data_IF_322055567267
#
_entry.id   IF_322055567267
#
_cell.length_a   1.000
_cell.length_b   1.000
_cell.length_c   1.000
_cell.angle_alpha   90.00
_cell.angle_beta   90.00
_cell.angle_gamma   90.00
#
_symmetry.space_group_name_H-M   'P 1'
#
loop_
_entity.id
_entity.type
_entity.pdbx_description
1 polymer ?
#
# COMPACT_ATOMS: atom_id res chain seq x y z
N UNK A 1 10.93 -5.88 14.44
CA UNK A 1 11.00 -4.41 14.44
C UNK A 1 9.18 -4.36 14.57
N UNK A 2 8.66 -3.39 15.27
CA UNK A 2 7.65 -2.75 15.48
C UNK A 2 7.11 -2.12 14.36
N UNK A 3 5.63 -2.38 14.11
CA UNK A 3 5.45 -1.95 12.87
C UNK A 3 3.64 -1.44 12.92
N UNK A 4 2.82 -0.55 12.26
CA UNK A 4 1.93 -0.14 12.38
C UNK A 4 1.39 -0.70 10.80
N UNK A 5 0.15 -1.28 10.81
CA UNK A 5 -0.32 -1.99 9.55
C UNK A 5 -1.53 -0.80 9.01
N UNK A 6 -1.18 0.03 8.00
CA UNK A 6 -2.53 0.57 7.14
C UNK A 6 -2.96 -0.48 5.84
N UNK A 7 -4.08 -0.74 5.96
CA UNK A 7 -5.11 -1.79 4.97
C UNK A 7 -6.12 -0.85 4.31
N UNK A 8 -6.20 -0.98 2.95
CA UNK A 8 -7.51 -0.38 2.13
C UNK A 8 -7.39 -1.16 0.76
N UNK A 9 -8.31 -0.99 0.59
CA UNK A 9 -8.90 -1.63 -0.82
C UNK A 9 -9.43 -1.40 -2.32
N UNK A 10 -9.55 -2.18 -3.32
CA UNK A 10 -9.67 -1.37 -4.24
C UNK A 10 -10.51 -3.01 -5.16
N UNK A 11 -12.55 -2.46 -5.42
CA UNK A 11 -12.75 -3.40 -6.30
C UNK A 11 -12.78 -3.66 -7.94
N UNK A 12 -11.78 -2.66 -8.37
CA UNK A 12 -11.93 -2.58 -9.80
C UNK A 12 -11.25 -3.60 -10.42
N UNK A 13 -11.75 -4.84 -11.48
CA UNK A 13 -11.57 -5.94 -11.80
C UNK A 13 -10.64 -6.46 -10.74
N UNK A 14 -10.96 -7.13 -10.27
CA UNK A 14 -11.01 -7.98 -8.90
C UNK A 14 -11.09 -7.28 -7.27
N UNK A 15 -10.27 -7.50 -6.55
CA UNK A 15 -10.78 -7.54 -4.89
C UNK A 15 -9.35 -6.79 -4.82
N UNK A 16 -8.26 -6.12 -4.34
CA UNK A 16 -7.51 -5.88 -4.43
C UNK A 16 -6.92 -5.26 -2.69
N UNK A 17 -6.52 -5.79 -1.98
CA UNK A 17 -5.81 -5.40 -0.95
C UNK A 17 -4.68 -5.14 -0.89
N UNK A 18 -4.35 -3.58 -0.46
CA UNK A 18 -3.17 -2.53 -0.24
C UNK A 18 -2.68 -2.72 1.40
N UNK A 19 -1.31 -3.10 2.04
CA UNK A 19 -0.98 -2.98 3.67
C UNK A 19 0.10 -2.07 3.24
N UNK A 20 -0.16 -1.45 3.73
CA UNK A 20 1.01 -0.46 4.44
C UNK A 20 1.70 -0.69 5.37
N UNK A 21 3.09 -1.37 5.69
CA UNK A 21 3.70 -1.47 7.29
C UNK A 21 4.44 -0.71 6.75
N UNK A 22 4.30 0.58 7.98
CA UNK A 22 4.69 1.50 8.89
C UNK A 22 5.75 1.38 9.88
N UNK A 23 7.43 1.07 10.31
CA UNK A 23 7.99 1.12 11.92
C UNK A 23 7.49 2.12 12.45
N UNK A 24 7.21 1.49 13.56
CA UNK A 24 6.91 2.78 14.79
C UNK A 24 7.86 3.97 14.96
N UNK A 25 9.30 3.75 14.82
CA UNK A 25 10.10 4.63 15.03
C UNK A 25 10.60 5.28 14.01
N UNK A 26 9.68 5.29 13.37
CA UNK A 26 10.14 6.00 11.96
C UNK A 26 8.79 6.54 11.11
N UNK A 27 7.73 6.33 11.67
CA UNK A 27 6.33 7.01 11.38
C UNK A 27 6.09 8.39 11.70
N UNK A 28 6.51 9.06 12.40
CA UNK A 28 6.34 10.73 12.61
C UNK A 28 7.19 11.10 11.67
N UNK A 29 8.33 10.59 11.05
CA UNK A 29 9.00 11.09 9.92
C UNK A 29 8.11 10.88 8.58
N UNK A 30 7.68 10.13 8.15
CA UNK A 30 7.02 9.46 6.76
C UNK A 30 5.55 10.75 7.00
N UNK A 31 4.93 10.53 8.53
CA UNK A 31 3.84 11.85 8.49
C UNK A 31 4.35 13.60 8.32
N UNK A 32 5.65 13.91 8.74
CA UNK A 32 5.49 15.13 8.85
C UNK A 32 5.97 15.31 7.12
N UNK A 33 6.38 14.33 6.48
CA UNK A 33 6.50 14.88 4.67
C UNK A 33 5.26 14.79 4.37
N UNK A 34 4.35 14.52 4.79
CA UNK A 34 3.24 13.75 3.87
C UNK A 34 2.52 15.02 4.00
N UNK A 35 2.52 15.57 5.45
CA UNK A 35 2.06 17.22 6.21
C UNK A 35 2.78 18.58 5.00
N UNK A 36 4.10 18.65 5.17
CA UNK A 36 4.51 19.41 4.33
C UNK A 36 4.37 19.62 2.84
N UNK A 37 4.36 18.22 2.37
CA UNK A 37 3.73 18.30 0.98
C UNK A 37 2.58 18.92 0.73
N UNK A 38 1.36 18.59 1.63
CA UNK A 38 0.30 19.05 1.62
C UNK A 38 0.14 20.53 1.90
N UNK A 39 0.93 21.00 2.96
CA UNK A 39 1.36 22.54 3.20
C UNK A 39 1.86 23.16 1.58
N UNK A 40 2.92 23.16 1.44
CA UNK A 40 3.18 23.17 0.16
C UNK A 40 1.96 23.23 -1.07
N UNK A 41 1.55 22.57 -1.51
CA UNK A 41 0.06 22.15 -2.54
C UNK A 41 -1.31 22.53 -1.92
N UNK A 42 -0.73 23.11 -0.80
CA UNK A 42 -2.32 24.02 -0.11
C UNK A 42 -3.38 23.11 -0.33
N UNK A 43 -3.29 21.78 -0.13
CA UNK A 43 -4.45 20.60 0.13
C UNK A 43 -4.44 19.87 1.31
N UNK A 44 -5.91 20.57 2.07
CA UNK A 44 -6.35 20.22 3.30
C UNK A 44 -7.08 19.24 3.50
N UNK A 45 -7.93 18.83 2.35
CA UNK A 45 -8.68 18.01 2.68
C UNK A 45 -8.27 16.54 2.61
N UNK A 46 -9.55 15.29 3.05
CA UNK A 46 -8.75 14.13 2.44
C UNK A 46 -8.39 13.69 1.04
N UNK A 47 -7.69 12.96 0.74
CA UNK A 47 -7.30 12.58 -0.58
C UNK A 47 -7.24 11.17 -1.01
N UNK A 48 -8.57 11.25 -2.02
CA UNK A 48 -8.53 9.48 -2.35
C UNK A 48 -8.50 9.76 -3.95
N UNK A 49 -7.94 8.57 -4.37
CA UNK A 49 -7.47 8.28 -5.75
C UNK A 49 -8.42 8.91 -7.20
N UNK A 50 -10.37 7.97 -6.18
CA UNK A 50 -10.93 8.35 -7.10
C UNK A 50 -11.54 9.32 -7.60
N UNK A 51 -11.34 10.64 -6.60
CA UNK A 51 -11.95 12.23 -6.47
C UNK A 51 -10.53 12.65 -7.42
N UNK A 52 -9.68 12.58 -7.84
CA UNK A 52 -8.71 13.08 -8.80
C UNK A 52 -9.00 13.04 -10.09
N UNK A 53 -9.84 13.99 -10.67
CA UNK A 53 -10.11 14.30 -12.43
C UNK A 53 -9.55 15.40 -13.45
N UNK A 54 -8.67 15.68 -12.52
CA UNK A 54 -7.95 16.43 -13.70
C UNK A 54 -6.68 17.10 -12.70
N UNK A 55 -5.41 17.67 -13.60
CA UNK A 55 -4.50 18.43 -13.00
C UNK A 55 -4.74 18.78 -11.93
N UNK A 56 -4.27 20.01 -11.09
CA UNK A 56 -4.45 20.55 -10.02
C UNK A 56 -4.02 20.73 -8.92
N UNK A 57 -4.30 21.36 -7.34
CA UNK A 57 -3.58 20.89 -6.52
C UNK A 57 -3.64 19.72 -5.87
N UNK A 58 -4.74 19.16 -5.91
CA UNK A 58 -5.06 17.68 -5.34
C UNK A 58 -4.45 16.78 -5.93
N UNK A 59 -4.35 16.80 -7.30
CA UNK A 59 -3.17 16.14 -8.40
C UNK A 59 -1.63 16.05 -7.87
N UNK A 60 -1.61 16.97 -7.66
CA UNK A 60 0.03 17.77 -6.96
C UNK A 60 0.35 16.60 -5.98
N UNK A 61 -0.54 17.04 -5.11
CA UNK A 61 -0.01 16.31 -3.48
C UNK A 61 -0.45 14.62 -3.71
N UNK A 62 -0.95 14.42 -4.23
CA UNK A 62 -1.17 12.72 -4.39
C UNK A 62 -0.18 12.07 -5.39
N UNK A 63 0.10 12.87 -6.35
CA UNK A 63 1.71 12.74 -7.28
C UNK A 63 2.82 12.52 -6.02
N UNK A 64 2.98 13.45 -5.45
CA UNK A 64 4.29 13.78 -4.57
C UNK A 64 4.15 12.66 -3.30
N UNK A 65 2.79 12.57 -2.75
CA UNK A 65 2.81 11.61 -1.71
C UNK A 65 3.07 10.22 -2.30
N UNK A 66 2.53 9.74 -3.42
CA UNK A 66 3.04 8.56 -4.01
C UNK A 66 4.81 8.16 -3.94
N UNK A 67 5.01 9.84 -5.08
CA UNK A 67 6.75 9.81 -5.11
C UNK A 67 7.53 9.72 -3.20
N UNK A 68 7.29 10.14 -2.38
CA UNK A 68 7.55 10.52 -1.41
C UNK A 68 7.16 8.55 -0.57
N UNK A 69 6.54 8.09 -0.56
CA UNK A 69 6.25 6.63 -0.19
C UNK A 69 7.25 5.94 -1.42
N UNK A 70 7.02 5.90 -2.61
CA UNK A 70 8.59 4.93 -3.37
C UNK A 70 9.44 5.00 -2.36
N UNK A 71 9.89 6.56 -1.84
CA UNK A 71 11.45 7.23 -1.67
C UNK A 71 11.33 6.16 -0.16
N UNK A 72 9.80 5.84 1.02
CA UNK A 72 10.07 5.86 2.17
C UNK A 72 10.18 4.06 1.92
N UNK A 73 9.97 3.58 0.92
CA UNK A 73 10.15 2.30 0.97
C UNK A 73 11.37 1.63 0.38
N UNK A 74 12.73 2.76 0.82
CA UNK A 74 13.43 2.57 0.27
C UNK A 74 14.24 1.63 2.10
N UNK A 75 14.75 0.24 1.52
CA UNK A 75 15.19 -0.29 3.07
C UNK A 75 17.02 -0.31 3.33
N UNK A 76 17.38 0.91 2.30
CA UNK A 76 18.73 1.76 2.44
C UNK A 76 19.22 2.60 1.18
N UNK A 77 19.77 3.42 1.82
CA UNK A 77 19.95 4.11 0.17
C UNK A 77 21.32 4.01 -0.37
N UNK A 78 21.17 3.92 -1.95
CA UNK A 78 21.90 3.84 -2.91
C UNK A 78 23.02 4.50 -3.24
N UNK A 79 23.81 4.33 -4.26
CA UNK A 79 24.40 5.05 -4.81
C UNK A 79 24.06 6.17 -5.62
N UNK A 80 22.66 5.66 -6.57
CA UNK A 80 22.38 6.58 -7.26
C UNK A 80 20.96 7.54 -6.27
N UNK A 81 20.67 8.44 -6.13
CA UNK A 81 19.76 9.21 -5.44
C UNK A 81 18.89 9.30 -6.20
N UNK A 82 17.75 9.35 -5.26
CA UNK A 82 16.34 9.26 -5.61
C UNK A 82 15.91 10.85 -5.64
N UNK A 83 15.55 11.42 -6.66
CA UNK A 83 15.27 12.66 -6.94
C UNK A 83 13.70 12.80 -5.97
N UNK A 84 13.08 13.78 -5.07
CA UNK A 84 11.55 14.09 -4.61
C UNK A 84 11.42 16.16 -5.15
N UNK A 85 10.27 15.79 -4.69
CA UNK A 85 9.49 17.30 -4.46
C UNK A 85 9.08 17.52 -3.46
N UNK A 86 8.86 18.14 -2.65
CA UNK A 86 7.98 18.24 -1.78
C UNK A 86 6.91 19.72 -1.59
N UNK A 87 6.67 19.98 -3.10
CA UNK A 87 5.25 20.55 -3.49
C UNK A 87 6.07 22.22 -3.68
N UNK A 88 6.67 22.25 -3.32
CA UNK A 88 7.18 23.71 -3.10
C UNK A 88 7.40 24.23 -5.06
N UNK A 89 6.67 25.37 -5.20
CA UNK A 89 6.64 26.19 -6.63
C UNK A 89 6.92 27.72 -6.34
N UNK A 90 8.10 28.09 -7.89
CA UNK A 90 8.64 28.67 -7.97
C UNK A 90 8.09 29.54 -9.09
N UNK A 91 7.03 30.86 -9.54
CA UNK A 91 7.04 31.24 -10.76
C UNK A 91 5.71 29.84 -11.17
N UNK A 92 4.89 29.25 -10.38
CA UNK A 92 3.98 28.38 -10.97
C UNK A 92 4.42 26.86 -11.29
N UNK A 93 5.92 26.66 -11.41
CA UNK A 93 6.45 25.43 -11.11
C UNK A 93 7.00 24.61 -10.21
N UNK A 94 7.13 23.24 -9.88
CA UNK A 94 7.32 22.41 -9.10
C UNK A 94 8.86 22.47 -8.94
N UNK A 95 9.47 22.66 -7.85
CA UNK A 95 10.71 22.70 -7.25
C UNK A 95 10.99 21.46 -7.14
N UNK A 96 12.27 20.84 -7.56
CA UNK A 96 12.66 19.28 -6.52
C UNK A 96 13.39 19.60 -5.88
N UNK A 97 13.11 19.27 -4.54
CA UNK A 97 13.89 19.34 -3.83
C UNK A 97 15.43 18.83 -2.96
N UNK A 98 15.53 18.27 -4.31
CA UNK A 98 16.96 17.14 -4.06
C UNK A 98 16.78 15.78 -3.75
N UNK A 99 17.44 14.91 -3.24
CA UNK A 99 17.61 13.87 -3.22
C UNK A 99 16.63 13.22 -1.94
N UNK A 100 16.00 12.08 -1.79
CA UNK A 100 15.48 11.74 -0.98
C UNK A 100 16.32 11.35 0.58
N UNK A 101 17.50 11.09 -0.07
CA UNK A 101 18.43 10.64 0.87
C UNK A 101 18.76 11.69 1.50
N UNK A 102 19.08 12.81 1.10
CA UNK A 102 19.55 13.85 1.08
C UNK A 102 19.00 15.12 2.50
N UNK A 103 17.72 14.31 2.21
CA UNK A 103 16.48 15.15 3.03
C UNK A 103 15.83 14.18 4.34
N UNK A 104 15.64 12.64 4.19
CA UNK A 104 14.84 12.52 5.55
C UNK A 104 16.29 11.82 6.09
N UNK A 105 17.63 11.48 5.44
CA UNK A 105 18.96 11.32 6.33
C UNK A 105 19.10 9.96 6.80
N UNK A 106 17.65 9.31 6.90
CA UNK A 106 17.76 7.60 7.68
C UNK A 106 16.56 7.32 6.69
N UNK A 107 16.94 5.88 6.49
CA UNK A 107 15.71 5.31 5.55
C UNK A 107 14.20 4.97 6.40
N UNK A 108 13.10 5.47 5.97
CA UNK A 108 11.90 4.56 6.71
C UNK A 108 11.83 3.49 6.80
N UNK A 109 11.95 2.94 5.62
CA UNK A 109 11.83 1.52 6.17
C UNK A 109 10.50 0.85 5.69
N UNK A 110 9.75 1.38 5.62
CA UNK A 110 8.13 1.36 5.00
C UNK A 110 8.29 0.21 4.46
N UNK A 111 7.30 -0.90 4.46
CA UNK A 111 6.39 -1.71 3.05
C UNK A 111 5.54 -1.98 2.88
N UNK A 112 5.51 -2.15 1.54
CA UNK A 112 4.12 -2.57 0.78
C UNK A 112 4.06 -4.09 0.61
N UNK A 113 2.55 -4.75 0.51
CA UNK A 113 1.68 -5.72 0.36
C UNK A 113 0.41 -5.38 -0.66
N UNK A 114 1.17 -6.22 -2.11
CA UNK A 114 0.08 -5.73 -2.34
C UNK A 114 -0.81 -7.07 -3.11
N UNK A 115 -1.88 -7.48 -2.66
CA UNK A 115 -2.30 -8.87 -3.13
C UNK A 115 -3.87 -8.42 -3.65
N UNK A 116 -4.01 -9.22 -4.74
CA UNK A 116 -5.42 -9.22 -5.13
C UNK A 116 -6.31 -10.58 -5.18
N UNK A 117 -7.44 -10.64 -4.87
CA UNK A 117 -8.38 -11.84 -5.58
C UNK A 117 -8.56 -11.69 -6.75
N UNK A 118 -8.69 -12.66 -7.30
CA UNK A 118 -8.84 -11.87 -8.97
C UNK A 118 -10.24 -12.05 -9.55
N UNK A 119 -11.18 -12.29 -8.81
CA UNK A 119 -12.38 -13.46 -9.00
C UNK A 119 -13.24 -12.24 -8.42
N UNK A 120 -12.99 -11.51 -7.50
CA UNK A 120 -14.04 -10.44 -6.78
C UNK A 120 -14.95 -11.30 -5.68
N UNK A 121 -13.99 -12.42 -4.95
CA UNK A 121 -14.76 -13.44 -4.44
C UNK A 121 -16.24 -14.19 -5.23
N UNK A 122 -16.36 -14.54 -6.55
CA UNK A 122 -17.64 -14.97 -7.16
C UNK A 122 -17.32 -16.62 -6.70
N UNK A 123 -16.12 -17.12 -6.55
CA UNK A 123 -15.98 -18.62 -6.39
C UNK A 123 -15.63 -18.46 -4.82
N UNK A 124 -15.83 -18.35 -3.97
CA UNK A 124 -15.75 -18.26 -2.15
C UNK A 124 -16.89 -18.59 -1.98
N UNK A 125 -17.24 -19.64 -1.29
CA UNK A 125 -18.48 -20.20 -0.18
C UNK A 125 -19.48 -19.02 0.30
N UNK A 126 -20.34 -19.06 -0.19
CA UNK A 126 -21.39 -18.71 0.56
C UNK A 126 -21.88 -18.27 2.05
N UNK A 127 -21.13 -19.48 2.62
CA UNK A 127 -21.38 -19.25 3.86
C UNK A 127 -20.36 -18.46 4.56
N UNK A 128 -19.78 -17.52 4.29
CA UNK A 128 -19.19 -16.72 4.71
C UNK A 128 -19.63 -15.27 3.73
N UNK A 129 -20.21 -14.10 5.24
CA UNK A 129 -20.38 -12.85 4.41
C UNK A 129 -19.13 -12.21 4.12
N UNK A 130 -19.96 -11.03 3.38
CA UNK A 130 -18.85 -10.64 2.81
C UNK A 130 -18.06 -9.58 3.54
N UNK A 131 -17.79 -9.38 4.71
CA UNK A 131 -16.23 -8.69 5.39
C UNK A 131 -15.60 -10.37 5.48
N UNK A 132 -16.86 -11.46 5.79
CA UNK A 132 -15.97 -12.77 5.97
C UNK A 132 -14.97 -12.67 4.73
N UNK A 133 -15.36 -12.67 3.69
CA UNK A 133 -14.62 -12.65 2.51
C UNK A 133 -12.93 -12.65 2.59
N UNK A 134 -13.46 -10.59 2.89
CA UNK A 134 -12.49 -9.98 2.76
C UNK A 134 -11.24 -10.06 3.84
N UNK A 135 -11.80 -10.42 4.90
CA UNK A 135 -10.99 -10.55 6.00
C UNK A 135 -9.88 -12.32 5.64
N UNK A 136 -10.59 -12.72 5.21
CA UNK A 136 -9.99 -14.39 4.40
C UNK A 136 -8.98 -14.12 3.77
N UNK A 137 -9.27 -13.19 2.60
CA UNK A 137 -8.34 -12.86 1.20
C UNK A 137 -7.14 -11.93 2.01
N UNK A 138 -7.59 -10.47 3.03
CA UNK A 138 -6.73 -10.17 3.65
C UNK A 138 -5.99 -10.95 5.00
N UNK A 139 -5.65 -12.10 5.24
CA UNK A 139 -5.09 -12.85 6.01
C UNK A 139 -4.09 -13.41 4.90
N UNK A 140 -4.87 -13.92 3.68
CA UNK A 140 -3.85 -14.68 2.80
C UNK A 140 -2.67 -13.90 2.21
N UNK A 141 -3.19 -12.18 1.90
CA UNK A 141 -2.21 -11.73 1.48
C UNK A 141 -1.19 -11.25 2.74
N UNK A 142 -1.73 -11.19 3.83
CA UNK A 142 -0.91 -10.84 4.69
C UNK A 142 0.21 -12.02 5.07
N UNK A 143 -0.17 -12.96 4.90
CA UNK A 143 0.55 -14.37 5.55
C UNK A 143 1.54 -14.43 4.54
N UNK A 144 1.25 -14.41 2.94
CA UNK A 144 2.17 -14.30 1.67
C UNK A 144 3.06 -13.21 1.88
N UNK A 145 2.77 -11.90 1.83
CA UNK A 145 3.64 -10.91 1.96
C UNK A 145 4.37 -10.85 3.25
N UNK A 146 4.06 -10.81 4.47
CA UNK A 146 5.13 -10.72 5.51
C UNK A 146 6.56 -12.23 5.32
N UNK A 147 5.91 -13.29 4.78
CA UNK A 147 6.87 -14.30 4.14
C UNK A 147 7.50 -13.79 3.23
N UNK A 148 7.61 -12.82 2.33
CA UNK A 148 8.72 -12.57 1.67
C UNK A 148 9.52 -11.24 2.03
N UNK A 149 8.84 -10.03 2.66
CA UNK A 149 9.39 -9.29 3.48
C UNK A 149 10.15 -8.90 4.75
N UNK A 150 9.54 -10.41 5.74
CA UNK A 150 10.57 -10.71 6.97
C UNK A 150 11.04 -11.85 6.81
N UNK A 151 12.41 -11.50 7.54
CA UNK A 151 12.73 -12.74 7.81
C UNK A 151 13.20 -13.43 9.73
N UNK A 152 14.10 -14.40 10.01
CA UNK A 152 15.04 -14.26 11.16
C UNK A 152 15.07 -13.18 11.83
N UNK A 153 16.48 -12.31 10.94
CA UNK A 153 17.04 -11.54 11.18
C UNK A 153 16.50 -9.93 11.12
N UNK A 154 15.41 -10.22 10.78
CA UNK A 154 14.63 -8.99 10.39
C UNK A 154 12.99 -9.23 10.80
N UNK A 155 12.93 -9.54 11.88
CA UNK A 155 11.16 -9.84 12.27
C UNK A 155 10.42 -8.50 12.72
N UNK A 156 9.23 -9.20 11.71
CA UNK A 156 7.92 -8.11 12.16
C UNK A 156 6.85 -8.59 12.75
N UNK A 157 6.92 -7.28 13.71
CA UNK A 157 5.82 -7.32 14.85
C UNK A 157 4.88 -6.00 14.55
N UNK A 158 3.37 -6.84 14.83
CA UNK A 158 2.15 -5.77 14.06
C UNK A 158 1.90 -5.17 15.02
N UNK A 159 2.15 -4.40 15.40
CA UNK A 159 1.20 -3.43 17.12
C UNK A 159 -0.15 -2.97 16.59
N UNK A 160 -0.18 -2.53 15.66
CA UNK A 160 -1.84 -1.61 15.64
C UNK A 160 -1.81 -2.16 14.05
N UNK A 161 -2.96 -2.32 13.82
CA UNK A 161 -3.82 -2.27 12.37
C UNK A 161 -4.35 -1.63 12.36
N UNK A 162 -4.66 -0.77 11.02
CA UNK A 162 -5.84 0.23 10.63
C UNK A 162 -6.58 0.14 9.81
N UNK A 163 -7.74 0.02 9.33
CA UNK A 163 -8.76 0.09 8.49
C UNK A 163 -9.67 1.28 8.08
N UNK A 164 -9.52 1.22 6.44
CA UNK A 164 -10.62 2.43 6.11
C UNK A 164 -12.17 2.62 6.51
N UNK A 165 -12.33 2.18 7.79
CA UNK A 165 -13.82 2.19 7.56
C UNK A 165 -14.49 0.92 7.78
N UNK A 166 -15.62 0.69 8.63
CA UNK A 166 -16.18 -0.35 9.04
C UNK A 166 -17.19 -0.77 7.69
N UNK A 167 -18.22 0.95 7.48
CA UNK A 167 -19.28 0.53 7.21
C UNK A 167 -19.62 -0.57 5.78
N UNK A 168 -18.49 -0.54 5.16
CA UNK A 168 -18.47 -1.26 3.80
C UNK A 168 -18.61 -2.34 3.78
N UNK A 169 -17.70 -2.69 4.88
CA UNK A 169 -18.20 -4.34 5.33
C UNK A 169 -19.10 -4.92 6.26
N UNK A 170 -20.23 -3.63 6.42
CA UNK A 170 -21.43 -3.61 6.77
C UNK A 170 -21.35 -4.49 8.37
N UNK A 171 -20.28 -4.56 8.91
CA UNK A 171 -19.82 -4.86 10.13
C UNK A 171 -18.74 -4.55 10.71
N UNK A 172 -18.26 -4.30 12.36
CA UNK A 172 -16.78 -4.23 12.31
C UNK A 172 -15.79 -5.28 11.90
N UNK A 173 -14.72 -5.21 11.63
CA UNK A 173 -13.31 -6.51 11.56
C UNK A 173 -13.53 -6.90 12.70
N UNK A 174 -14.13 -8.90 12.74
CA UNK A 174 -13.95 -9.47 13.07
C UNK A 174 -12.28 -9.60 13.73
N UNK A 175 -11.79 -9.53 14.70
CA UNK A 175 -10.60 -9.31 16.07
C UNK A 175 -10.05 -11.06 15.61
N UNK A 176 -10.59 -12.14 16.17
CA UNK A 176 -11.01 -13.21 16.13
C UNK A 176 -10.34 -13.82 14.77
N UNK A 177 -11.25 -13.58 13.96
CA UNK A 177 -10.62 -14.15 12.32
C UNK A 177 -9.60 -13.09 12.28
N UNK A 178 -9.02 -11.97 12.61
CA UNK A 178 -8.04 -11.21 11.92
C UNK A 178 -6.39 -12.30 12.96
N UNK A 179 -6.14 -11.10 14.37
CA UNK A 179 -5.06 -11.85 15.29
C UNK A 179 -4.88 -13.31 15.51
N UNK A 180 -6.58 -13.96 16.11
CA UNK A 180 -6.27 -15.28 16.40
C UNK A 180 -6.12 -16.23 15.19
N UNK A 181 -6.09 -16.02 14.02
CA UNK A 181 -5.99 -16.61 12.91
C UNK A 181 -4.67 -16.54 12.16
N UNK A 182 -3.80 -15.42 12.78
CA UNK A 182 -2.77 -15.28 12.20
C UNK A 182 -1.47 -15.36 13.24
N UNK A 183 -1.99 -15.35 14.55
CA UNK A 183 -0.76 -15.74 15.99
C UNK A 183 -0.21 -17.05 15.60
N UNK A 184 0.95 -17.30 15.94
CA UNK A 184 2.12 -18.42 16.09
C UNK A 184 2.01 -18.85 14.85
N UNK A 185 1.88 -18.33 13.20
CA UNK A 185 2.34 -18.58 12.26
C UNK A 185 3.64 -19.05 11.35
N UNK A 186 4.97 -18.18 12.18
CA UNK A 186 5.85 -18.15 12.08
C UNK A 186 6.86 -17.26 13.29
N UNK A 187 8.49 -18.02 13.69
CA UNK A 187 8.56 -17.30 14.66
C UNK A 187 9.33 -15.55 14.46
N UNK A 188 9.45 -15.46 13.06
CA UNK A 188 9.92 -13.98 12.87
C UNK A 188 8.26 -13.16 12.66
N UNK A 189 7.73 -13.47 12.68
CA UNK A 189 6.03 -12.69 12.93
C UNK A 189 5.21 -13.03 14.03
N UNK A 190 4.77 -11.45 15.08
CA UNK A 190 3.87 -11.61 16.14
C UNK A 190 3.32 -10.26 15.65
N UNK A 191 1.78 -10.38 16.05
CA UNK A 191 0.70 -9.13 15.99
C UNK A 191 0.57 -9.05 18.30
N UNK A 192 0.77 -8.29 18.30
CA UNK A 192 0.39 -7.88 19.71
C UNK A 192 -1.13 -8.10 19.88
N UNK A 193 -1.15 -9.19 20.89
CA UNK A 193 -2.73 -9.46 20.90
C UNK A 193 -3.40 -8.54 22.24
N UNK A 194 -4.33 -7.57 21.61
CA UNK A 194 -5.06 -6.84 22.35
C UNK A 194 -5.82 -6.06 22.02
N UNK A 195 -6.95 -5.71 22.59
CA UNK A 195 -8.49 -5.05 21.89
C UNK A 195 -8.59 -4.02 21.33
N UNK A 196 -7.32 -3.18 21.52
CA UNK A 196 -6.96 -2.37 20.43
C UNK A 196 -6.32 -2.30 19.23
N UNK A 197 -6.04 -3.81 18.86
CA UNK A 197 -4.51 -3.97 17.98
C UNK A 197 -5.57 -3.61 16.75
N UNK A 198 -6.72 -3.56 16.47
CA UNK A 198 -7.70 -3.20 14.95
C UNK A 198 -8.13 -1.69 15.59
N UNK A 199 -8.11 -0.91 14.67
CA UNK A 199 -9.07 -0.03 14.21
C UNK A 199 -9.73 0.41 12.94
N UNK A 200 -11.21 0.39 12.86
CA UNK A 200 -11.62 0.18 11.36
C UNK A 200 -12.17 1.40 11.49
N UNK A 201 -12.37 2.51 12.40
CA UNK A 201 -12.83 3.42 11.80
C UNK A 201 -12.03 4.66 10.66
N UNK A 202 -13.31 5.59 9.78
CA UNK A 202 -12.87 6.14 8.47
C UNK A 202 -11.34 6.92 8.55
N UNK A 203 -10.62 6.68 7.42
CA UNK A 203 -9.68 7.64 7.67
C UNK A 203 -10.01 9.34 7.04
N UNK A 204 -11.37 9.50 6.57
CA UNK A 204 -11.98 11.00 6.87
C UNK A 204 -11.15 11.62 8.11
N UNK A 205 -10.55 12.44 8.13
CA UNK A 205 -10.19 13.25 9.34
C UNK A 205 -10.99 14.80 9.81
N UNK A 206 -12.17 15.04 8.65
CA UNK A 206 -13.07 16.03 8.72
C UNK A 206 -13.95 15.19 9.36
N UNK A 207 -14.19 14.04 9.81
CA UNK A 207 -15.55 13.55 10.66
C UNK A 207 -14.76 13.33 12.23
N UNK A 208 -16.80 13.11 12.94
CA UNK A 208 -15.96 12.82 14.48
C UNK A 208 -15.75 11.64 14.66
N UNK A 209 -16.17 10.09 13.97
CA UNK A 209 -15.99 9.42 14.12
C UNK A 209 -14.73 8.61 13.40
N UNK A 210 -13.50 9.58 13.46
CA UNK A 210 -12.29 9.26 12.68
C UNK A 210 -11.25 8.55 13.45
N UNK A 211 -10.25 7.97 12.71
CA UNK A 211 -8.71 7.85 13.35
C UNK A 211 -8.18 9.51 13.73
N UNK A 212 -6.77 9.04 14.41
CA UNK A 212 -6.20 10.12 14.87
C UNK A 212 -5.59 10.57 13.57
N UNK A 213 -5.24 11.96 13.29
CA UNK A 213 -4.78 12.98 12.43
C UNK A 213 -3.84 12.08 11.49
N UNK A 214 -2.90 11.76 11.81
CA UNK A 214 -1.31 11.11 11.23
C UNK A 214 -2.19 9.63 10.86
N UNK A 215 -2.78 8.83 11.40
CA UNK A 215 -3.44 7.73 11.21
C UNK A 215 -4.02 7.70 9.61
N UNK A 216 -5.02 8.91 9.52
CA UNK A 216 -6.34 8.88 8.70
C UNK A 216 -5.19 9.42 7.62
N UNK A 217 -4.19 9.94 7.24
CA UNK A 217 -3.30 10.85 6.53
C UNK A 217 -2.10 9.65 6.08
N UNK A 218 -1.75 8.50 6.70
CA UNK A 218 -1.31 7.18 6.26
C UNK A 218 -1.96 5.75 5.73
N UNK A 219 -3.92 5.86 6.22
CA UNK A 219 -4.74 5.61 5.49
C UNK A 219 -4.80 6.10 3.92
N UNK A 220 -5.31 7.42 3.79
CA UNK A 220 -4.86 7.94 2.34
C UNK A 220 -4.07 7.83 1.56
N UNK A 221 -2.81 7.82 2.10
CA UNK A 221 -1.63 7.42 1.19
C UNK A 221 -1.76 5.68 0.87
N UNK A 222 -2.37 4.85 1.91
CA UNK A 222 -2.97 3.48 1.35
C UNK A 222 -3.50 3.20 -0.18
N UNK A 223 -4.46 4.52 0.13
CA UNK A 223 -5.44 4.22 -0.88
C UNK A 223 -4.98 4.65 -2.30
N UNK A 224 -4.13 5.75 -1.96
CA UNK A 224 -3.46 6.06 -3.49
C UNK A 224 -2.28 5.07 -3.89
N UNK A 225 -1.78 3.97 -2.55
CA UNK A 225 -0.84 3.22 -2.92
C UNK A 225 -1.23 1.63 -3.99
N UNK A 226 -2.46 1.54 -3.56
CA UNK A 226 -3.45 0.52 -4.10
C UNK A 226 -4.04 0.87 -5.40
N UNK A 227 -4.25 2.62 -5.64
CA UNK A 227 -4.80 2.49 -6.90
C UNK A 227 -3.95 3.05 -7.88
N UNK A 228 -2.63 3.52 -7.46
CA UNK A 228 -1.22 3.72 -7.94
C UNK A 228 -1.02 2.46 -8.61
N UNK A 229 -0.71 1.21 -8.00
CA UNK A 229 -0.06 -0.19 -8.26
C UNK A 229 -0.87 -0.78 -9.30
N UNK A 230 -2.67 -0.68 -8.88
CA UNK A 230 -3.48 -1.53 -9.39
C UNK A 230 -3.28 -0.76 -10.52
N UNK A 231 -3.15 0.58 -11.16
CA UNK A 231 -2.75 1.08 -12.53
C UNK A 231 -1.47 1.01 -13.22
N UNK A 232 -0.40 1.03 -12.09
CA UNK A 232 0.41 0.54 -13.20
C UNK A 232 0.51 -1.30 -13.77
N UNK A 233 -0.34 -2.07 -13.39
CA UNK A 233 -0.75 -3.86 -13.63
C UNK A 233 -1.35 -3.23 -14.47
N UNK A 234 -1.90 -1.88 -14.98
CA UNK A 234 -2.98 -1.71 -16.65
C UNK A 234 -4.66 -1.82 -15.74
N UNK A 235 -5.10 -1.87 -14.69
CA UNK A 235 -5.84 -2.28 -13.84
C UNK A 235 -6.51 -0.47 -13.85
N UNK A 236 -6.99 -0.16 -15.04
CA UNK A 236 -7.43 1.20 -15.09
C UNK A 236 -9.03 1.30 -15.64
N UNK A 237 -9.77 1.92 -14.81
CA UNK A 237 -11.25 2.51 -15.30
C UNK A 237 -11.04 3.52 -16.33
N UNK A 238 -11.14 2.81 -17.55
CA UNK A 238 -11.27 3.48 -18.82
C UNK A 238 -11.38 4.96 -19.42
N UNK A 239 -11.26 5.95 -18.90
CA UNK A 239 -11.10 7.12 -18.81
C UNK A 239 -10.55 8.02 -17.90
N UNK A 240 -9.43 6.94 -17.39
CA UNK A 240 -8.64 8.10 -15.64
C UNK A 240 -7.30 8.14 -16.51
N UNK A 241 -6.71 8.85 -17.81
CA UNK A 241 -5.48 9.24 -17.95
C UNK A 241 -4.36 9.90 -16.47
N UNK A 242 -5.51 10.56 -15.75
CA UNK A 242 -4.57 11.57 -14.83
C UNK A 242 -4.30 10.75 -13.67
N UNK A 243 -4.85 9.51 -13.57
CA UNK A 243 -4.51 7.96 -12.53
C UNK A 243 -3.01 7.55 -12.94
N UNK A 244 -3.02 7.31 -14.00
CA UNK A 244 -1.30 6.70 -15.31
C UNK A 244 -0.50 7.84 -14.22
N UNK A 245 -0.83 9.21 -14.29
CA UNK A 245 -0.08 10.08 -14.01
C UNK A 245 0.61 9.64 -12.66
N UNK A 246 -0.34 10.13 -12.03
CA UNK A 246 -0.20 9.44 -10.58
C UNK A 246 1.09 8.62 -10.16
N UNK A 247 0.53 7.31 -11.36
CA UNK A 247 0.91 6.17 -10.73
C UNK A 247 2.62 5.91 -11.16
N UNK A 248 2.99 7.09 -12.22
CA UNK A 248 4.17 6.67 -12.28
C UNK A 248 5.64 6.59 -11.73
N UNK A 249 5.76 7.04 -10.38
CA UNK A 249 6.83 6.94 -9.54
C UNK A 249 6.66 5.21 -9.25
N UNK A 250 5.32 4.88 -8.64
CA UNK A 250 4.94 3.36 -8.50
C UNK A 250 5.29 2.35 -9.82
N UNK A 251 5.49 2.83 -11.05
CA UNK A 251 5.39 1.99 -12.42
C UNK A 251 7.12 1.58 -12.31
N UNK A 252 8.18 2.46 -11.78
CA UNK A 252 9.44 2.74 -12.29
C UNK A 252 9.54 1.09 -10.96
N UNK A 253 8.94 1.55 -9.76
CA UNK A 253 9.33 0.32 -8.90
C UNK A 253 9.06 -1.12 -9.11
N UNK A 254 7.85 -0.52 -10.13
CA UNK A 254 6.94 -2.38 -10.36
C UNK A 254 7.50 -2.96 -11.47
N UNK A 255 8.16 -1.79 -12.40
CA UNK A 255 9.34 -2.67 -13.61
C UNK A 255 10.11 -3.26 -12.76
N UNK A 256 10.83 -2.70 -11.87
CA UNK A 256 12.18 -3.30 -11.10
C UNK A 256 11.97 -4.26 -10.44
N UNK A 257 10.56 -4.56 -9.72
CA UNK A 257 10.08 -5.91 -9.33
C UNK A 257 9.81 -7.32 -10.05
N UNK A 258 9.69 -7.03 -11.55
CA UNK A 258 9.12 -7.82 -12.64
C UNK A 258 10.39 -8.33 -13.14
N UNK A 259 12.03 -7.42 -13.27
CA UNK A 259 13.25 -7.86 -13.31
C UNK A 259 13.43 -9.54 -12.40
N UNK A 260 12.71 -9.51 -11.61
CA UNK A 260 13.23 -10.80 -10.86
C UNK A 260 14.20 -10.48 -9.66
N UNK A 261 13.84 -11.64 -8.35
CA UNK A 261 14.33 -11.54 -7.45
C UNK A 261 16.03 -11.23 -7.49
N UNK A 262 16.79 -11.50 -8.17
CA UNK A 262 17.81 -11.69 -8.10
C UNK A 262 18.28 -9.80 -8.50
N UNK A 263 17.91 -9.32 -9.19
CA UNK A 263 17.42 -7.98 -9.56
C UNK A 263 17.47 -7.30 -7.87
N UNK A 264 16.45 -7.55 -7.58
CA UNK A 264 15.76 -6.85 -6.57
C UNK A 264 16.78 -6.97 -5.18
N UNK A 265 17.52 -8.36 -5.57
CA UNK A 265 18.30 -8.57 -4.22
C UNK A 265 19.58 -7.85 -3.86
N UNK A 266 19.76 -6.85 -5.04
CA UNK A 266 20.99 -5.91 -5.01
C UNK A 266 20.42 -4.29 -4.61
N UNK A 267 18.47 -4.35 -5.01
CA UNK A 267 18.14 -3.48 -4.97
C UNK A 267 18.05 -2.50 -3.51
N UNK A 268 17.87 -1.20 -3.47
CA UNK A 268 18.05 -0.45 -2.20
C UNK A 268 16.61 -0.64 -2.21
N UNK A 269 15.07 -1.44 -2.71
CA UNK A 269 14.02 -2.03 -1.59
C UNK A 269 14.05 -3.38 -1.94
N UNK A 270 15.03 -3.21 -1.36
CA UNK A 270 15.28 -5.07 -1.32
C UNK A 270 14.61 -5.32 0.30
N UNK A 271 13.49 -6.61 -0.13
CA UNK A 271 12.59 -6.52 0.73
C UNK A 271 11.07 -5.48 1.63
N UNK A 272 11.05 -4.85 0.58
CA UNK A 272 10.18 -3.75 0.93
C UNK A 272 8.67 -3.43 -0.17
N UNK A 273 8.34 -4.94 -0.69
CA UNK A 273 7.37 -4.72 -1.95
C UNK A 273 7.32 -6.16 -2.15
N UNK A 274 6.10 -6.96 -2.02
CA UNK A 274 5.33 -7.85 -2.02
C UNK A 274 4.07 -7.94 -3.26
N UNK A 275 4.19 -8.43 -4.70
CA UNK A 275 2.97 -8.34 -5.15
C UNK A 275 2.44 -9.89 -5.77
N UNK A 276 1.42 -10.04 -4.90
CA UNK A 276 0.59 -11.33 -6.13
C UNK A 276 -0.83 -11.49 -5.55
N UNK A 277 -1.26 -12.28 -6.79
CA UNK A 277 -2.59 -12.82 -6.66
C UNK A 277 -3.32 -13.82 -6.10
N UNK A 278 -4.45 -14.61 -6.06
CA UNK A 278 -4.90 -15.46 -5.86
C UNK A 278 -5.83 -15.64 -6.80
N UNK A 279 -6.46 -16.64 -6.99
CA UNK A 279 -7.66 -17.55 -7.31
C UNK A 279 -8.32 -18.59 -6.78
N UNK A 280 -9.80 -18.97 -6.58
CA UNK A 280 -9.80 -20.47 -6.22
C UNK A 280 -10.47 -20.88 -7.62
N UNK A 281 -10.11 -22.39 -7.95
CA UNK A 281 -10.47 -23.02 -8.92
C UNK A 281 -10.37 -24.26 -8.58
N UNK A 282 -11.33 -25.40 -8.60
CA UNK A 282 -12.28 -26.42 -8.38
C UNK A 282 -11.52 -26.74 -6.80
N UNK A 283 -12.34 -25.68 -6.01
CA UNK A 283 -12.44 -25.81 -4.43
C UNK A 283 -10.34 -25.50 -3.86
N UNK A 284 -9.61 -25.17 -4.65
CA UNK A 284 -8.05 -25.28 -4.47
C UNK A 284 -7.67 -23.66 -4.32
N UNK A 285 -7.36 -22.47 -3.51
CA UNK A 285 -6.27 -21.70 -3.37
C UNK A 285 -4.87 -21.62 -4.52
N UNK A 286 -4.84 -21.04 -5.80
CA UNK A 286 -4.06 -21.40 -6.03
C UNK A 286 -3.64 -19.94 -6.14
N UNK A 287 -2.17 -19.47 -6.06
CA UNK A 287 -1.73 -18.15 -5.76
C UNK A 287 -0.34 -17.62 -7.04
N UNK A 288 0.02 -16.74 -7.45
CA UNK A 288 0.71 -16.48 -8.65
C UNK A 288 1.25 -15.02 -8.65
N UNK A 289 1.77 -14.57 -9.62
CA UNK A 289 2.34 -13.01 -9.88
C UNK A 289 0.98 -12.43 -10.30
N UNK A 290 1.27 -11.27 -9.98
CA UNK A 290 0.11 -10.50 -10.77
C UNK A 290 -0.04 -9.92 -12.24
N UNK A 291 -0.57 -10.71 -12.95
CA UNK A 291 -0.46 -10.53 -14.64
C UNK A 291 -0.99 -8.99 -15.19
N UNK A 292 -0.39 -8.44 -15.80
CA UNK A 292 -0.27 -7.30 -16.32
C UNK A 292 -1.93 -7.58 -17.33
N UNK A 293 -2.20 -6.12 -17.15
CA UNK A 293 -3.73 -6.17 -18.26
C UNK A 293 -3.08 -5.54 -19.16
N UNK A 294 -2.63 -6.32 -20.25
CA UNK A 294 -1.83 -5.85 -21.58
C UNK A 294 -2.80 -5.96 -22.77
N UNK A 295 -2.57 -4.23 -22.89
CA UNK A 295 -3.71 -4.28 -24.30
C UNK A 295 -2.68 -4.82 -25.27
N UNK A 296 -2.76 -5.98 -25.60
CA UNK A 296 -2.26 -6.84 -26.83
C UNK A 296 -0.76 -7.73 -26.64
N UNK A 297 -0.37 -7.90 -25.72
CA UNK A 297 1.01 -8.66 -25.75
C UNK A 297 0.77 -9.59 -24.34
N UNK A 298 0.47 -10.75 -25.15
CA UNK A 298 0.88 -12.14 -24.47
C UNK A 298 2.25 -12.44 -23.53
N UNK A 299 2.49 -11.98 -22.33
CA UNK A 299 3.30 -12.57 -21.45
C UNK A 299 3.86 -14.47 -21.88
N UNK A 300 4.84 -14.33 -23.16
CA UNK A 300 5.31 -15.73 -22.87
C UNK A 300 6.07 -15.78 -21.71
N UNK A 301 5.34 -17.42 -21.03
CA UNK A 301 6.27 -18.13 -19.90
C UNK A 301 7.31 -17.29 -19.31
N UNK A 302 8.01 -16.65 -17.89
CA UNK A 302 8.84 -16.41 -16.82
C UNK A 302 8.60 -17.53 -15.52
N UNK A 303 8.64 -18.89 -15.93
CA UNK A 303 9.37 -19.67 -15.20
C UNK A 303 10.38 -20.30 -15.77
#
# INVERSE_FOLDING_TARGET
MEYHLYHDESKIDGYWHGMLLVPESTKQILFQYLEKIRENTGHSTPIGIKEIKSEGKVFTCAELWVLFAVGAMMSKFGKNKFPISLGRRNKGKIIWDGNYEDIVKVPIGAKFILFRERDNFENMSNILDYGGKVETTFRMGLKGGIHFLGDIDHPIEIIKMHFDGYEHYQRSVDHERIVGRLTGLREYFSITDGIYSINDWTSNHTKKDCQSYEDCQLLQLTDLLVGSFRVAHGYTTNDKKIHVKIAEPVKYLTKKYLEGYARMQNSRWKGSLCMSECFLENGKWNFQSIEYKTKGIKQGNLF
#
